data_IF_791735056815
#
_entry.id   IF_791735056815
#
_cell.length_a   1.000
_cell.length_b   1.000
_cell.length_c   1.000
_cell.angle_alpha   90.00
_cell.angle_beta   90.00
_cell.angle_gamma   90.00
#
_symmetry.space_group_name_H-M   'P 1'
#
loop_
_entity.id
_entity.type
_entity.pdbx_description
1 polymer ?
#
# COMPACT_ATOMS: atom_id res chain seq x y z
N UNK A 1 16.49 -9.94 15.61
CA UNK A 1 15.68 -8.66 15.61
C UNK A 1 16.66 -7.37 16.13
N UNK A 2 16.46 -6.59 15.69
CA UNK A 2 17.59 -5.58 15.77
C UNK A 2 16.73 -3.96 15.22
N UNK A 3 16.37 -3.98 16.80
CA UNK A 3 15.62 -2.56 16.50
C UNK A 3 16.82 -1.43 17.21
N UNK A 4 16.61 -0.11 17.00
CA UNK A 4 17.33 0.54 17.52
C UNK A 4 16.98 1.16 19.13
N UNK A 5 15.89 0.78 19.92
CA UNK A 5 15.80 0.87 21.52
C UNK A 5 14.11 0.03 21.63
N UNK A 6 13.82 0.14 22.72
CA UNK A 6 12.84 -0.41 23.67
C UNK A 6 11.74 0.05 22.99
N UNK A 7 11.84 1.42 22.84
CA UNK A 7 10.26 2.47 22.26
C UNK A 7 9.83 2.07 20.97
N UNK A 8 10.37 1.05 20.14
CA UNK A 8 10.25 1.30 18.31
C UNK A 8 8.60 0.13 18.73
N UNK A 9 8.80 -0.83 19.43
CA UNK A 9 7.57 -1.72 19.76
C UNK A 9 6.13 -1.01 20.03
N UNK A 10 6.62 -0.48 21.36
CA UNK A 10 5.34 0.50 21.69
C UNK A 10 4.70 1.30 20.73
N UNK A 11 5.98 2.21 20.49
CA UNK A 11 5.10 3.15 19.33
C UNK A 11 4.41 3.06 18.07
N UNK A 12 4.83 1.81 17.39
CA UNK A 12 4.11 0.68 16.68
C UNK A 12 2.86 0.40 16.85
N UNK A 13 2.44 -0.29 18.09
CA UNK A 13 1.42 -0.66 18.94
C UNK A 13 0.47 0.48 19.15
N UNK A 14 0.70 1.48 19.66
CA UNK A 14 0.35 2.48 20.21
C UNK A 14 -0.62 3.09 18.61
N UNK A 15 -0.02 3.18 17.90
CA UNK A 15 -0.30 3.78 16.54
C UNK A 15 -1.13 2.89 15.89
N UNK A 16 -1.21 1.83 15.70
CA UNK A 16 -1.76 0.56 15.09
C UNK A 16 -3.36 0.79 15.94
N UNK A 17 -3.69 1.20 17.06
CA UNK A 17 -5.17 1.04 18.16
C UNK A 17 -5.04 2.24 17.99
N UNK A 18 -4.38 3.45 18.17
CA UNK A 18 -5.15 4.85 17.86
C UNK A 18 -5.59 5.34 16.44
N UNK A 19 -5.12 4.66 15.43
CA UNK A 19 -5.34 5.33 14.40
C UNK A 19 -6.52 4.63 13.97
N UNK A 20 -7.60 4.98 13.29
CA UNK A 20 -8.91 4.78 12.46
C UNK A 20 -8.99 4.80 11.13
N UNK A 21 -9.62 3.82 10.56
CA UNK A 21 -9.79 3.68 8.73
C UNK A 21 -9.35 2.40 8.37
N UNK A 22 -9.35 2.00 7.36
CA UNK A 22 -9.01 0.94 7.23
C UNK A 22 -7.88 0.18 7.51
N UNK A 23 -7.82 -1.01 7.50
CA UNK A 23 -6.47 -1.83 8.11
C UNK A 23 -5.04 -1.29 7.63
N UNK A 24 -5.35 -0.93 5.93
CA UNK A 24 -3.89 -0.17 5.26
C UNK A 24 -3.85 0.89 5.91
N UNK A 25 -4.26 1.78 6.34
CA UNK A 25 -4.48 2.84 7.07
C UNK A 25 -3.51 2.96 8.53
N UNK A 26 -4.00 2.19 9.14
CA UNK A 26 -3.44 1.82 10.43
C UNK A 26 -2.31 0.99 10.82
N UNK A 27 -1.94 0.40 9.67
CA UNK A 27 -0.65 -0.23 8.90
C UNK A 27 0.38 1.23 8.93
N UNK A 28 0.34 1.60 7.69
CA UNK A 28 0.84 2.95 7.27
C UNK A 28 1.33 3.91 8.63
N UNK A 29 0.29 4.17 9.38
CA UNK A 29 0.69 4.80 10.59
C UNK A 29 1.32 4.00 11.48
N UNK A 30 1.49 2.74 11.91
CA UNK A 30 2.40 1.99 12.76
C UNK A 30 3.26 2.03 11.94
N UNK A 31 3.83 1.81 10.61
CA UNK A 31 5.53 1.82 10.04
C UNK A 31 5.85 3.03 10.24
N UNK A 32 5.55 4.07 9.90
CA UNK A 32 5.89 5.83 10.52
C UNK A 32 6.25 5.73 11.45
N UNK A 33 5.32 5.80 12.79
CA UNK A 33 5.31 5.85 14.33
C UNK A 33 6.89 4.62 14.47
N UNK A 34 6.91 3.46 14.17
CA UNK A 34 8.27 2.90 14.06
C UNK A 34 9.40 3.34 13.42
N UNK A 35 9.18 3.87 12.62
CA UNK A 35 10.59 4.79 12.00
C UNK A 35 10.92 5.51 12.94
N UNK A 36 10.08 6.44 13.23
CA UNK A 36 10.06 7.22 14.16
C UNK A 36 10.82 7.60 15.67
N UNK A 37 10.12 6.30 15.57
CA UNK A 37 10.72 6.00 17.17
C UNK A 37 12.51 5.36 17.24
N UNK A 38 12.93 4.84 15.89
CA UNK A 38 14.35 4.56 15.33
C UNK A 38 14.21 3.93 14.89
N UNK A 39 13.37 2.51 14.41
CA UNK A 39 12.84 1.42 13.42
C UNK A 39 14.44 0.94 13.72
N UNK A 40 14.87 0.13 12.92
CA UNK A 40 16.52 -0.78 12.62
C UNK A 40 17.85 -0.01 12.86
N UNK A 41 18.09 -0.56 13.68
CA UNK A 41 19.87 -0.20 14.16
C UNK A 41 20.45 0.20 12.83
N UNK A 42 20.37 -0.33 11.76
CA UNK A 42 21.17 -0.38 10.55
C UNK A 42 20.44 0.75 9.77
N UNK A 43 19.99 1.53 10.45
CA UNK A 43 18.61 2.60 9.21
C UNK A 43 17.67 1.85 8.15
N UNK A 44 17.51 2.75 7.45
CA UNK A 44 16.38 2.26 6.80
C UNK A 44 16.73 2.31 4.60
N UNK A 45 15.83 1.37 4.57
CA UNK A 45 16.51 1.31 2.53
C UNK A 45 15.24 0.75 2.05
N UNK A 46 14.20 -0.07 2.24
CA UNK A 46 13.25 -0.60 1.98
C UNK A 46 11.77 -1.10 2.57
N UNK A 47 10.45 -0.65 2.34
CA UNK A 47 9.49 -0.97 3.26
C UNK A 47 8.49 -1.58 2.25
N UNK A 48 7.57 -1.86 2.66
CA UNK A 48 6.55 -2.85 1.89
C UNK A 48 5.11 -3.17 2.61
N UNK A 49 3.99 -3.15 2.30
CA UNK A 49 2.98 -3.30 2.69
C UNK A 49 2.03 -3.94 1.72
N UNK A 50 1.30 -5.34 2.49
CA UNK A 50 0.78 -5.73 1.60
C UNK A 50 -0.68 -6.50 2.76
N UNK A 51 -1.67 -6.02 2.13
CA UNK A 51 -3.23 -6.28 2.69
C UNK A 51 -4.02 -7.06 1.72
N UNK A 52 -4.39 -8.65 2.65
CA UNK A 52 -5.36 -9.61 1.72
C UNK A 52 -6.69 -9.44 1.97
N UNK A 53 -7.87 -9.73 1.42
CA UNK A 53 -9.09 -9.28 1.77
C UNK A 53 -9.70 -10.72 1.28
N UNK A 54 -10.70 -11.23 2.15
CA UNK A 54 -11.34 -12.47 1.59
C UNK A 54 -12.10 -12.45 0.38
N UNK A 55 -12.03 -13.58 -0.48
CA UNK A 55 -12.19 -13.41 -1.79
C UNK A 55 -11.36 -12.80 -3.15
N UNK A 56 -10.13 -12.19 -2.52
CA UNK A 56 -8.89 -11.48 -3.26
C UNK A 56 -7.93 -12.31 -2.96
N UNK A 57 -7.04 -12.48 -3.89
CA UNK A 57 -5.46 -13.08 -3.78
C UNK A 57 -4.59 -11.93 -3.00
N UNK A 58 -5.33 -10.53 -3.32
CA UNK A 58 -4.33 -9.64 -2.59
C UNK A 58 -5.31 -8.25 -3.05
N UNK A 59 -5.28 -7.68 -1.79
CA UNK A 59 -5.83 -6.09 -2.09
C UNK A 59 -5.23 -5.15 -2.32
N UNK A 60 -3.81 -4.92 -1.71
CA UNK A 60 -3.01 -3.99 -1.95
C UNK A 60 -1.47 -5.05 -1.41
N UNK A 61 -0.39 -4.99 -2.59
CA UNK A 61 0.61 -5.22 -2.53
C UNK A 61 1.74 -3.92 -2.95
N UNK A 62 2.15 -2.96 -2.25
CA UNK A 62 2.75 -1.60 -2.83
C UNK A 62 4.72 -2.28 -1.27
N UNK A 63 5.34 -1.82 -2.32
CA UNK A 63 6.67 -2.23 -2.29
C UNK A 63 7.68 -0.95 -3.28
N UNK A 64 9.11 -0.69 -1.86
CA UNK A 64 10.03 0.35 -2.32
C UNK A 64 11.17 -0.51 -1.71
N UNK A 65 12.02 -0.60 -2.67
CA UNK A 65 12.50 -1.67 -2.63
C UNK A 65 13.77 -1.33 -2.38
N UNK A 66 14.31 0.01 -2.73
CA UNK A 66 15.69 1.23 -2.35
C UNK A 66 15.04 2.29 -2.36
N UNK A 67 15.33 2.95 -1.35
CA UNK A 67 15.35 4.57 -1.00
C UNK A 67 15.45 5.27 0.51
N UNK A 68 16.13 6.55 0.46
CA UNK A 68 16.37 6.89 1.50
C UNK A 68 15.25 7.01 2.62
N UNK A 69 14.26 7.20 1.80
CA UNK A 69 12.84 7.32 2.73
C UNK A 69 11.84 6.64 3.12
N UNK A 70 11.76 5.43 3.10
CA UNK A 70 11.07 4.14 2.22
C UNK A 70 9.47 4.07 2.89
N UNK A 71 9.50 4.53 3.76
CA UNK A 71 8.04 4.55 4.34
C UNK A 71 7.39 5.55 4.62
N UNK A 72 8.07 6.68 4.00
CA UNK A 72 7.45 8.26 3.36
C UNK A 72 7.02 8.19 1.94
N UNK A 73 8.12 7.35 1.02
CA UNK A 73 7.71 6.97 -0.11
C UNK A 73 6.68 5.86 -0.35
N UNK A 74 6.51 4.84 0.82
CA UNK A 74 5.66 3.68 0.30
C UNK A 74 4.21 4.81 1.19
N UNK A 75 4.00 5.64 1.97
CA UNK A 75 2.96 6.44 1.82
C UNK A 75 2.25 7.20 0.88
N UNK A 76 3.58 7.61 -0.53
CA UNK A 76 3.40 8.21 -1.19
C UNK A 76 2.43 7.49 -2.37
N UNK A 77 3.22 6.31 -3.01
CA UNK A 77 2.51 4.87 -3.35
C UNK A 77 0.87 4.74 -3.06
N UNK A 78 0.54 4.69 -1.77
CA UNK A 78 -0.29 3.96 -1.36
C UNK A 78 -1.55 5.40 -1.26
N UNK A 79 -0.94 6.54 -1.80
CA UNK A 79 -2.23 7.84 -2.08
C UNK A 79 -2.36 7.71 -3.15
N UNK A 80 -1.45 7.23 -4.45
CA UNK A 80 -1.40 7.05 -5.77
C UNK A 80 -2.34 5.93 -6.07
N UNK A 81 -1.93 4.58 -5.33
CA UNK A 81 -2.73 3.74 -5.37
C UNK A 81 -4.09 3.76 -4.94
N UNK A 82 -4.09 4.52 -4.08
CA UNK A 82 -5.82 5.13 -3.88
C UNK A 82 -6.29 5.58 -4.69
N UNK A 83 -5.79 6.61 -5.05
CA UNK A 83 -6.79 7.96 -5.87
C UNK A 83 -6.59 7.21 -7.05
N UNK A 84 -5.96 6.27 -7.28
CA UNK A 84 -5.83 5.08 -9.11
C UNK A 84 -6.74 3.92 -9.41
N UNK A 85 -6.72 3.27 -8.28
CA UNK A 85 -7.26 1.80 -8.03
C UNK A 85 -8.32 1.66 -7.39
N UNK A 86 -8.19 2.27 -5.88
CA UNK A 86 -9.22 1.82 -4.73
C UNK A 86 -10.78 2.66 -4.81
N UNK A 87 -10.16 4.25 -4.99
CA UNK A 87 -11.10 4.93 -5.44
C UNK A 87 -10.93 6.39 -6.01
N UNK A 88 -11.33 5.91 -7.18
CA UNK A 88 -10.83 6.53 -8.62
C UNK A 88 -11.91 7.90 -8.97
N UNK A 89 -11.57 8.71 -9.00
CA UNK A 89 -12.11 10.14 -8.63
C UNK A 89 -12.24 10.64 -10.17
N UNK A 90 -12.96 9.33 -11.23
CA UNK A 90 -13.25 10.34 -12.36
C UNK A 90 -12.38 10.74 -13.18
N UNK A 91 -10.91 9.52 -13.33
CA UNK A 91 -9.94 9.77 -14.58
C UNK A 91 -10.23 8.27 -15.45
N UNK A 92 -11.24 8.96 -16.44
CA UNK A 92 -11.69 8.26 -17.64
C UNK A 92 -10.30 7.31 -18.33
N UNK A 93 -9.39 6.56 -17.73
CA UNK A 93 -8.48 6.06 -18.25
C UNK A 93 -8.88 4.84 -19.28
N UNK A 94 -9.04 5.13 -20.90
CA UNK A 94 -9.50 4.74 -21.40
C UNK A 94 -10.61 3.99 -21.71
N UNK A 95 -11.90 4.85 -22.25
CA UNK A 95 -12.82 3.73 -22.95
C UNK A 95 -12.16 3.01 -24.05
N UNK A 96 -12.63 2.16 -23.86
CA UNK A 96 -11.96 0.96 -25.60
C UNK A 96 -13.76 1.35 -26.16
N UNK A 97 -13.00 2.04 -27.60
CA UNK A 97 -14.23 2.00 -28.61
C UNK A 97 -14.60 0.52 -28.63
N UNK A 98 -16.05 -0.23 -28.87
CA UNK A 98 -16.60 -0.95 -29.27
C UNK A 98 -16.71 -0.95 -30.42
N UNK A 99 -15.54 -1.39 -30.96
CA UNK A 99 -15.32 -2.57 -32.09
C UNK A 99 -13.99 -2.75 -32.78
N UNK A 100 -13.77 -3.78 -32.97
CA UNK A 100 -13.10 -4.68 -34.27
C UNK A 100 -12.60 -5.71 -33.26
N UNK A 101 -13.70 -6.82 -34.60
CA UNK A 101 -13.79 -8.29 -35.18
C UNK A 101 -13.87 -9.20 -34.59
N UNK A 102 -14.61 -10.42 -33.89
CA UNK A 102 -15.60 -10.09 -35.12
C UNK A 102 -16.77 -11.25 -34.69
N UNK A 103 -18.13 -10.62 -34.74
CA UNK A 103 -19.06 -11.91 -35.04
C UNK A 103 -19.23 -12.75 -36.17
N UNK A 104 -18.75 -13.56 -36.55
CA UNK A 104 -19.59 -14.75 -37.13
C UNK A 104 -20.21 -15.89 -36.41
N UNK A 105 -21.18 -15.74 -36.05
CA UNK A 105 -22.50 -16.08 -37.02
C UNK A 105 -22.29 -17.63 -37.16
N UNK A 106 -22.97 -18.69 -36.49
CA UNK A 106 -23.13 -19.91 -37.43
C UNK A 106 -23.78 -19.43 -37.99
N UNK A 107 -23.96 -20.11 -39.48
CA UNK A 107 -24.94 -20.52 -40.35
C UNK A 107 -24.47 -21.82 -41.14
N UNK A 108 -24.82 -22.93 -40.76
CA UNK A 108 -24.73 -24.29 -41.62
C UNK A 108 -23.84 -25.02 -41.72
#
# INVERSE_FOLDING_TARGET
NMLANDGVLPAVAAAFRATSGELVDRLLAALEAGERAGGDKRGKQSAALIVVRQGLITYIDLRVDDHPEPVKELRRLFHLYDAEVLHPQGLHLHDRPPDATGQAAGQR
#
